data_IF_273766923610
#
_entry.id   IF_273766923610
#
_cell.length_a   1.000
_cell.length_b   1.000
_cell.length_c   1.000
_cell.angle_alpha   90.00
_cell.angle_beta   90.00
_cell.angle_gamma   90.00
#
_symmetry.space_group_name_H-M   'P 1'
#
loop_
_entity.id
_entity.type
_entity.pdbx_description
1 polymer ?
#
# COMPACT_ATOMS: atom_id res chain seq x y z
N UNK A 1 -3.85 -18.42 24.08
CA UNK A 1 -4.40 -17.26 24.46
C UNK A 1 -5.38 -16.44 23.44
N UNK A 2 -5.98 -16.94 22.47
CA UNK A 2 -6.41 -16.41 21.05
C UNK A 2 -7.03 -14.94 21.10
N UNK A 3 -7.04 -14.22 21.43
CA UNK A 3 -7.86 -12.68 21.41
C UNK A 3 -8.15 -12.50 20.15
N UNK A 4 -9.36 -12.65 19.81
CA UNK A 4 -10.00 -12.53 18.13
C UNK A 4 -9.88 -11.03 17.88
N UNK A 5 -9.05 -11.24 16.47
CA UNK A 5 -8.93 -9.99 15.67
C UNK A 5 -9.96 -9.12 15.86
N UNK A 6 -10.37 -8.40 16.24
CA UNK A 6 -11.16 -7.27 16.59
C UNK A 6 -11.32 -5.98 15.66
N UNK A 7 -10.98 -6.34 14.67
CA UNK A 7 -10.47 -5.73 12.98
C UNK A 7 -12.09 -5.90 12.54
N UNK A 8 -12.76 -4.48 12.34
CA UNK A 8 -14.00 -4.59 11.92
C UNK A 8 -13.54 -4.66 10.17
N UNK A 9 -12.42 -4.35 9.87
CA UNK A 9 -11.73 -4.81 8.31
C UNK A 9 -12.01 -5.79 7.86
N UNK A 10 -13.10 -6.26 6.88
CA UNK A 10 -13.08 -7.50 6.16
C UNK A 10 -11.64 -8.04 5.57
N UNK A 11 -11.01 -6.74 5.23
CA UNK A 11 -9.85 -7.63 4.28
C UNK A 11 -9.12 -7.82 4.85
N UNK A 12 -8.49 -7.20 5.88
CA UNK A 12 -7.87 -7.62 7.08
C UNK A 12 -7.99 -8.82 7.72
N UNK A 13 -9.26 -9.06 7.89
CA UNK A 13 -9.51 -10.63 8.30
C UNK A 13 -9.26 -11.45 7.17
N UNK A 14 -9.99 -11.19 6.48
CA UNK A 14 -9.61 -12.40 5.12
C UNK A 14 -8.15 -12.46 4.48
N UNK A 15 -7.49 -11.43 4.69
CA UNK A 15 -6.02 -11.23 4.30
C UNK A 15 -5.01 -12.20 5.71
N UNK A 16 -5.56 -12.61 7.35
CA UNK A 16 -4.85 -13.06 8.19
C UNK A 16 -4.69 -14.66 8.02
N UNK A 17 -6.85 -14.84 7.58
CA UNK A 17 -7.11 -16.01 7.42
C UNK A 17 -5.93 -16.78 6.30
N UNK A 18 -6.42 -16.59 4.97
CA UNK A 18 -5.39 -16.62 3.71
C UNK A 18 -3.81 -17.02 4.16
N UNK A 19 -3.50 -16.05 5.00
CA UNK A 19 -1.60 -16.33 5.61
C UNK A 19 -1.99 -18.14 6.56
N UNK A 20 -2.84 -17.75 8.04
CA UNK A 20 -3.05 -19.14 9.08
C UNK A 20 -3.50 -20.41 7.91
N UNK A 21 -4.28 -20.46 6.62
CA UNK A 21 -4.74 -21.45 5.87
C UNK A 21 -2.97 -21.84 4.97
N UNK A 22 -2.58 -21.40 4.82
CA UNK A 22 -1.36 -21.50 4.03
C UNK A 22 -0.23 -22.10 5.28
N UNK A 23 0.09 -21.16 5.97
CA UNK A 23 1.26 -21.74 6.91
C UNK A 23 0.77 -23.66 7.69
N UNK A 24 -0.68 -22.96 7.93
CA UNK A 24 -1.35 -24.74 8.37
C UNK A 24 -1.08 -25.63 7.39
N UNK A 25 -1.03 -25.38 6.06
CA UNK A 25 -0.65 -26.41 4.51
C UNK A 25 0.83 -26.84 4.50
N UNK A 26 1.42 -25.87 5.15
CA UNK A 26 3.05 -26.37 5.28
C UNK A 26 3.82 -26.26 6.49
N UNK A 27 2.71 -26.84 7.00
CA UNK A 27 2.82 -27.97 8.87
C UNK A 27 3.33 -26.42 9.65
N UNK A 28 3.50 -25.35 9.42
CA UNK A 28 4.34 -24.25 10.28
C UNK A 28 2.82 -23.84 11.51
N UNK A 29 3.22 -24.54 12.64
CA UNK A 29 2.85 -24.33 13.54
C UNK A 29 2.76 -23.00 14.88
N UNK A 30 4.09 -22.70 14.72
CA UNK A 30 4.66 -21.81 15.31
C UNK A 30 5.15 -20.27 14.94
N UNK A 31 3.88 -19.55 15.05
CA UNK A 31 3.78 -18.30 14.39
C UNK A 31 3.21 -17.15 15.17
N UNK A 32 3.66 -16.03 14.95
CA UNK A 32 2.65 -14.59 15.95
C UNK A 32 2.64 -13.64 14.26
N UNK A 33 1.42 -13.04 14.40
CA UNK A 33 0.93 -12.26 13.85
C UNK A 33 1.35 -10.82 14.01
N UNK A 34 1.91 -10.23 13.41
CA UNK A 34 2.45 -8.41 13.97
C UNK A 34 1.67 -7.98 13.33
N UNK A 35 1.22 -7.98 12.25
CA UNK A 35 0.07 -6.98 11.37
C UNK A 35 -0.72 -7.58 10.71
N UNK A 36 -2.53 -7.24 10.75
CA UNK A 36 -3.23 -6.49 11.44
C UNK A 36 -2.73 -6.49 12.87
N UNK A 37 -2.38 -5.54 13.54
CA UNK A 37 -2.11 -5.82 15.09
C UNK A 37 -2.70 -4.40 16.16
N UNK A 38 -3.24 -4.54 16.86
CA UNK A 38 -3.61 -3.35 17.82
C UNK A 38 -2.58 -2.70 18.80
N UNK A 39 -1.54 -3.25 18.65
CA UNK A 39 -0.50 -3.10 19.85
C UNK A 39 0.97 -2.82 19.24
N UNK A 40 1.67 -3.37 17.96
CA UNK A 40 2.26 -2.96 17.07
C UNK A 40 2.70 -2.00 15.98
N UNK A 41 3.15 -0.94 15.92
CA UNK A 41 3.36 0.13 14.86
C UNK A 41 4.37 -0.57 14.01
N UNK A 42 4.00 -1.19 13.01
CA UNK A 42 4.93 -1.49 12.41
C UNK A 42 4.58 -0.14 10.58
N UNK A 43 5.86 -0.18 10.27
CA UNK A 43 6.15 0.84 8.92
C UNK A 43 6.04 -0.54 7.57
N UNK A 44 4.95 -0.80 7.40
CA UNK A 44 4.95 -1.72 6.18
C UNK A 44 5.78 -0.59 4.76
N UNK A 45 5.94 0.00 4.78
CA UNK A 45 6.37 1.06 3.87
C UNK A 45 7.37 0.84 3.74
N UNK A 46 8.44 1.17 4.86
CA UNK A 46 9.29 0.97 5.17
C UNK A 46 10.11 -0.84 4.78
N UNK A 47 9.52 -1.00 5.56
CA UNK A 47 9.68 -2.86 5.66
C UNK A 47 9.36 -3.48 4.11
N UNK A 48 8.47 -3.07 2.75
CA UNK A 48 8.63 -3.16 2.09
C UNK A 48 9.89 -2.97 0.66
N UNK A 49 9.89 -1.55 1.41
CA UNK A 49 10.89 -0.64 0.54
C UNK A 49 12.76 -1.50 0.41
N UNK A 50 12.77 -2.07 2.08
CA UNK A 50 13.84 -2.58 2.99
C UNK A 50 14.02 -4.05 1.43
N UNK A 51 12.77 -4.46 1.52
CA UNK A 51 12.41 -6.01 1.06
C UNK A 51 12.91 -6.21 -0.74
N UNK A 52 12.83 -4.49 -0.92
CA UNK A 52 13.13 -4.31 -2.64
C UNK A 52 11.74 -4.56 -3.01
N UNK A 53 10.70 -4.62 -2.45
CA UNK A 53 9.09 -4.85 -3.03
C UNK A 53 8.57 -3.74 -4.00
N UNK A 54 9.19 -2.44 -3.72
CA UNK A 54 9.08 -1.51 -4.08
C UNK A 54 9.96 -0.24 -3.95
N UNK A 55 10.22 1.05 -4.96
CA UNK A 55 10.20 2.02 -4.72
C UNK A 55 9.34 3.44 -4.19
N UNK A 56 10.20 4.45 -4.22
CA UNK A 56 8.76 5.48 -3.32
C UNK A 56 8.65 5.99 -5.00
N UNK A 57 7.56 6.78 -4.92
CA UNK A 57 6.88 7.38 -5.72
C UNK A 57 6.27 8.85 -5.56
N UNK A 58 6.47 10.00 -6.29
CA UNK A 58 5.72 11.07 -6.27
C UNK A 58 4.59 11.15 -5.12
N UNK A 59 3.63 10.17 -5.36
CA UNK A 59 2.75 9.79 -4.60
C UNK A 59 2.51 9.69 -3.29
N UNK A 60 3.99 9.75 -2.53
CA UNK A 60 3.66 9.48 -0.97
C UNK A 60 3.66 7.99 -1.14
N UNK A 61 3.08 7.29 -2.07
CA UNK A 61 3.41 5.73 -1.56
C UNK A 61 3.78 4.83 -2.74
N UNK A 62 4.16 3.38 -2.01
CA UNK A 62 5.39 2.58 -3.14
C UNK A 62 4.77 2.11 -4.36
N UNK A 63 5.70 2.35 -5.52
CA UNK A 63 5.38 1.68 -6.85
C UNK A 63 6.66 0.51 -7.05
N UNK A 64 5.94 -0.29 -8.28
CA UNK A 64 6.75 -1.45 -8.37
C UNK A 64 6.36 -1.47 -9.90
N UNK A 65 7.27 -2.05 -10.54
CA UNK A 65 7.24 -2.29 -11.91
C UNK A 65 6.10 -2.52 -12.60
N UNK A 66 5.33 -3.93 -11.97
CA UNK A 66 4.36 -4.78 -12.38
C UNK A 66 2.86 -4.14 -12.17
N UNK A 67 2.55 -3.99 -10.53
CA UNK A 67 1.43 -3.38 -10.22
C UNK A 67 0.99 -2.02 -10.31
N UNK A 68 2.19 -1.00 -10.43
CA UNK A 68 2.53 0.21 -10.12
C UNK A 68 1.88 0.42 -8.51
N UNK A 69 1.05 1.09 -8.76
CA UNK A 69 0.95 1.62 -7.22
C UNK A 69 -0.22 1.06 -6.99
N UNK A 70 -0.62 -0.16 -7.52
CA UNK A 70 -2.20 -0.52 -7.09
C UNK A 70 -1.86 -2.10 -6.37
N UNK A 71 -0.91 -2.08 -5.45
CA UNK A 71 -0.67 -3.02 -4.33
C UNK A 71 -1.22 -2.75 -2.80
N UNK A 72 -1.26 -3.31 -1.77
CA UNK A 72 -1.24 -3.07 -0.66
C UNK A 72 -0.53 -4.17 0.53
N UNK A 73 0.23 -3.85 1.14
CA UNK A 73 0.72 -4.90 2.64
C UNK A 73 -0.41 -5.25 3.40
N UNK A 74 -0.80 -6.50 3.60
CA UNK A 74 -1.70 -6.94 4.73
C UNK A 74 -1.51 -7.51 5.59
N UNK A 75 -0.37 -8.20 5.49
CA UNK A 75 -0.43 -9.41 6.72
C UNK A 75 1.63 -8.96 6.76
N UNK A 76 1.40 -9.13 7.83
CA UNK A 76 2.78 -9.07 8.75
C UNK A 76 3.11 -10.40 9.54
N UNK A 77 3.47 -11.37 9.49
CA UNK A 77 3.93 -12.41 10.22
C UNK A 77 5.49 -12.68 10.67
N UNK A 78 5.54 -13.65 11.55
CA UNK A 78 7.06 -13.83 12.52
C UNK A 78 7.02 -15.59 12.18
N UNK A 79 7.30 -16.40 11.70
CA UNK A 79 7.14 -17.84 11.77
C UNK A 79 8.12 -18.55 11.82
N UNK A 80 8.06 -19.30 12.68
CA UNK A 80 9.12 -20.71 12.68
C UNK A 80 9.46 -21.45 11.86
N UNK A 81 9.83 -21.14 10.87
CA UNK A 81 10.17 -21.69 9.52
C UNK A 81 11.64 -22.73 9.11
N UNK A 82 11.69 -23.06 8.58
CA UNK A 82 12.99 -24.38 7.69
C UNK A 82 13.03 -23.66 6.67
N UNK A 83 12.03 -23.00 5.93
CA UNK A 83 12.16 -22.42 4.60
C UNK A 83 13.11 -21.75 4.54
N UNK A 84 14.38 -22.01 4.07
CA UNK A 84 14.96 -21.44 3.01
C UNK A 84 14.74 -20.42 2.23
N UNK A 85 14.57 -19.28 2.09
CA UNK A 85 14.31 -18.64 1.12
C UNK A 85 14.94 -19.03 0.02
N UNK A 86 15.22 -19.48 -0.90
CA UNK A 86 15.98 -19.60 -2.14
C UNK A 86 14.99 -18.72 -2.95
N UNK A 87 15.90 -17.41 -2.74
CA UNK A 87 15.13 -16.53 -3.59
C UNK A 87 15.83 -17.00 -5.14
N UNK A 88 14.82 -17.71 -5.98
CA UNK A 88 15.13 -18.16 -7.23
C UNK A 88 14.33 -16.54 -8.02
N UNK A 89 14.10 -15.79 -7.47
CA UNK A 89 13.06 -15.01 -8.13
C UNK A 89 13.90 -13.54 -7.75
N UNK A 90 14.80 -13.60 -6.70
CA UNK A 90 15.77 -12.09 -6.70
C UNK A 90 16.96 -12.73 -7.74
N UNK A 91 16.39 -12.44 -9.17
CA UNK A 91 17.46 -12.05 -9.91
C UNK A 91 18.12 -10.94 -9.06
N UNK A 92 19.49 -11.35 -8.80
CA UNK A 92 20.55 -10.20 -8.15
C UNK A 92 20.44 -8.73 -8.97
N UNK A 93 20.09 -8.91 -10.25
CA UNK A 93 20.06 -7.68 -10.76
C UNK A 93 18.61 -6.57 -10.60
N UNK A 94 17.50 -7.25 -9.85
CA UNK A 94 16.52 -6.32 -8.82
C UNK A 94 17.10 -5.75 -7.69
N UNK A 95 18.33 -5.53 -7.87
CA UNK A 95 18.82 -4.28 -6.47
C UNK A 95 18.50 -2.87 -7.05
N UNK A 96 17.67 -2.92 -6.17
CA UNK A 96 17.47 -1.43 -5.45
C UNK A 96 18.44 0.18 -6.41
N UNK A 97 18.22 -0.09 -7.77
CA UNK A 97 18.43 1.05 -8.73
C UNK A 97 17.37 1.93 -8.85
N UNK A 98 17.20 2.96 -7.90
CA UNK A 98 16.45 3.90 -7.64
C UNK A 98 16.38 4.51 -9.55
N UNK A 99 17.13 4.57 -10.27
CA UNK A 99 17.41 4.88 -11.63
C UNK A 99 16.16 3.68 -12.22
N UNK A 100 16.26 2.66 -11.93
CA UNK A 100 15.49 1.60 -12.63
C UNK A 100 13.95 1.76 -12.16
N UNK A 101 13.69 2.54 -10.90
CA UNK A 101 12.22 2.80 -10.37
C UNK A 101 11.40 3.26 -11.64
N UNK A 102 10.05 2.96 -11.70
CA UNK A 102 8.84 3.33 -12.60
C UNK A 102 9.25 4.85 -12.43
N UNK A 103 9.35 5.51 -11.54
CA UNK A 103 9.16 7.02 -11.33
C UNK A 103 10.31 7.76 -12.17
N UNK A 104 11.74 6.82 -11.87
CA UNK A 104 12.52 7.27 -12.61
C UNK A 104 12.72 7.36 -13.69
N UNK A 105 12.23 6.46 -14.35
CA UNK A 105 12.30 6.40 -15.41
C UNK A 105 10.54 7.05 -16.96
N UNK A 106 10.07 7.82 -15.84
CA UNK A 106 9.25 8.49 -15.83
C UNK A 106 9.09 9.95 -15.87
N UNK A 107 9.51 10.58 -17.49
CA UNK A 107 9.84 11.77 -18.25
C UNK A 107 8.10 12.55 -18.01
N UNK A 108 7.21 12.42 -18.24
CA UNK A 108 5.67 13.29 -18.51
C UNK A 108 5.24 13.37 -17.10
N UNK A 109 5.59 12.36 -15.89
CA UNK A 109 4.62 12.46 -14.58
C UNK A 109 3.42 13.02 -14.59
N UNK A 110 2.18 12.25 -15.40
CA UNK A 110 0.77 12.43 -15.68
C UNK A 110 0.41 12.82 -14.47
N UNK A 111 0.73 11.95 -13.01
CA UNK A 111 0.33 11.82 -11.82
C UNK A 111 0.49 13.52 -11.49
N UNK A 112 1.67 14.51 -11.36
CA UNK A 112 2.02 15.51 -11.42
C UNK A 112 0.87 16.44 -11.79
N UNK A 113 0.33 16.19 -13.18
CA UNK A 113 -0.66 17.43 -14.31
C UNK A 113 -1.84 17.18 -13.54
N UNK A 114 -2.02 16.22 -13.02
CA UNK A 114 -3.42 15.01 -12.94
C UNK A 114 -4.16 15.53 -11.72
N UNK A 115 -2.92 16.16 -10.50
CA UNK A 115 -3.45 16.62 -8.82
C UNK A 115 -4.05 18.36 -9.27
N UNK A 116 -5.35 18.08 -8.93
CA UNK A 116 -5.87 19.54 -8.49
C UNK A 116 -4.86 20.47 -8.42
N UNK A 117 -4.15 20.04 -6.91
CA UNK A 117 -3.51 20.76 -5.79
C UNK A 117 -2.31 20.67 -5.99
N UNK A 118 -1.22 20.00 -6.57
CA UNK A 118 0.05 20.02 -6.99
C UNK A 118 0.68 18.97 -6.03
N UNK A 119 -0.24 18.07 -5.25
CA UNK A 119 0.29 17.20 -4.39
C UNK A 119 1.67 16.75 -4.59
N UNK A 120 1.94 16.22 -4.91
CA UNK A 120 3.31 14.67 -6.10
C UNK A 120 3.93 16.12 -6.28
N UNK A 121 5.30 15.16 -5.87
CA UNK A 121 6.46 15.91 -6.26
C UNK A 121 7.65 15.37 -5.30
N UNK A 122 8.82 16.11 -4.88
CA UNK A 122 10.06 14.94 -4.49
C UNK A 122 9.44 14.97 -3.24
N UNK A 123 8.61 15.50 -2.16
CA UNK A 123 8.14 15.76 -1.08
C UNK A 123 6.35 15.79 -1.46
N UNK A 124 5.71 14.68 -0.96
CA UNK A 124 4.23 14.65 -1.02
C UNK A 124 3.91 15.49 0.13
N UNK A 125 2.50 16.38 -0.51
CA UNK A 125 2.09 17.17 0.19
C UNK A 125 0.64 16.73 0.44
N UNK A 126 0.98 16.43 1.85
CA UNK A 126 -0.18 15.79 2.63
C UNK A 126 -1.12 16.61 2.52
N UNK A 127 -0.59 17.67 3.15
CA UNK A 127 -1.86 18.55 4.07
C UNK A 127 -2.78 19.45 2.40
N UNK A 128 -2.34 19.82 1.91
CA UNK A 128 -2.60 20.03 0.64
C UNK A 128 -3.98 18.98 -0.02
N UNK A 129 -3.60 17.64 -0.09
CA UNK A 129 -3.94 16.40 -0.29
C UNK A 129 -5.23 16.26 0.19
N UNK A 130 -5.22 16.04 1.67
CA UNK A 130 -6.30 16.00 3.03
C UNK A 130 -7.28 17.34 2.43
N UNK A 131 -6.44 18.72 2.65
CA UNK A 131 -7.85 19.45 2.34
C UNK A 131 -8.40 19.46 0.98
N UNK A 132 -7.66 18.97 -0.12
CA UNK A 132 -9.00 18.69 -1.22
C UNK A 132 -9.91 17.60 -1.61
N UNK A 133 -9.47 16.54 -0.61
CA UNK A 133 -10.37 15.25 -0.21
C UNK A 133 -11.16 15.80 0.95
N UNK A 134 -11.19 16.49 1.43
CA UNK A 134 -12.38 16.94 2.52
C UNK A 134 -13.75 18.20 2.05
N UNK A 135 -12.71 18.88 1.12
CA UNK A 135 -13.25 20.39 0.17
C UNK A 135 -15.00 19.31 -0.37
N UNK A 136 -16.11 19.95 -0.23
CA UNK A 136 -17.32 19.72 -0.98
C UNK A 136 -17.22 19.53 -2.72
N UNK A 137 -18.19 18.68 -2.63
CA UNK A 137 -17.88 18.00 -4.17
C UNK A 137 -16.35 17.95 -4.86
N UNK A 138 -15.14 17.53 -3.95
CA UNK A 138 -14.10 17.24 -4.54
C UNK A 138 -14.47 15.81 -5.64
N UNK A 139 -13.52 15.82 -6.27
CA UNK A 139 -13.19 14.16 -7.50
C UNK A 139 -12.52 13.39 -6.51
N UNK A 140 -11.70 14.55 -5.90
CA UNK A 140 -10.70 13.26 -5.09
C UNK A 140 -10.89 12.94 -3.51
N UNK A 141 -12.33 13.13 -3.44
CA UNK A 141 -12.94 12.13 -1.94
C UNK A 141 -12.86 11.01 -1.71
N UNK A 142 -13.20 10.04 -3.18
CA UNK A 142 -13.32 8.82 -3.22
C UNK A 142 -12.60 7.57 -4.16
N UNK A 143 -11.47 9.19 -4.75
CA UNK A 143 -10.34 8.63 -5.71
C UNK A 143 -9.39 9.54 -5.74
N UNK A 144 -7.85 8.89 -6.34
CA UNK A 144 -7.44 9.71 -6.17
C UNK A 144 -6.85 9.99 -8.18
N UNK A 145 -6.75 11.19 -8.55
CA UNK A 145 -7.02 11.67 -9.81
C UNK A 145 -5.58 11.37 -10.18
N UNK A 146 -4.30 12.15 -9.28
CA UNK A 146 -3.16 11.85 -9.76
C UNK A 146 -2.23 10.11 -9.67
N UNK A 147 -3.06 9.52 -8.97
CA UNK A 147 -3.11 7.96 -9.00
C UNK A 147 -3.36 6.95 -10.00
N UNK A 148 -4.44 7.31 -10.79
CA UNK A 148 -5.57 7.43 -11.73
C UNK A 148 -4.32 7.55 -13.05
N UNK A 149 -3.88 9.04 -12.95
CA UNK A 149 -3.00 9.47 -14.19
C UNK A 149 -1.68 8.52 -14.39
N UNK A 150 -1.22 7.75 -13.42
CA UNK A 150 -0.27 6.72 -13.52
C UNK A 150 -0.19 5.43 -14.90
N UNK A 151 0.78 5.69 -15.65
CA UNK A 151 1.07 4.88 -16.85
C UNK A 151 0.99 3.66 -16.35
N UNK A 152 2.00 3.17 -14.96
CA UNK A 152 2.27 1.77 -14.61
C UNK A 152 1.20 1.03 -13.86
N UNK A 153 1.06 -0.40 -14.40
CA UNK A 153 0.05 -0.80 -13.20
C UNK A 153 -1.03 -1.12 -13.93
N UNK A 154 -2.07 -0.28 -14.71
CA UNK A 154 -3.06 -0.08 -15.35
C UNK A 154 -4.00 -1.45 -15.47
N UNK A 155 -3.27 -2.20 -15.91
CA UNK A 155 -3.94 -3.23 -15.52
C UNK A 155 -4.67 -4.11 -14.20
N UNK A 156 -3.95 -3.58 -13.13
CA UNK A 156 -3.87 -3.91 -11.83
C UNK A 156 -4.51 -2.08 -10.93
N UNK A 157 -5.29 -1.31 -11.82
CA UNK A 157 -6.10 -0.43 -11.46
C UNK A 157 -7.10 -1.03 -10.59
N UNK A 158 -7.74 -0.64 -9.52
CA UNK A 158 -9.16 -0.46 -8.95
C UNK A 158 -10.06 -0.35 -9.51
N UNK A 159 -11.01 -0.90 -9.52
CA UNK A 159 -12.30 -0.60 -10.19
C UNK A 159 -12.90 0.87 -9.29
N UNK A 160 -13.99 1.06 -9.72
CA UNK A 160 -14.97 1.94 -9.08
C UNK A 160 -15.19 1.47 -7.80
N UNK A 161 -15.59 0.60 -7.29
CA UNK A 161 -15.94 0.13 -5.99
C UNK A 161 -15.19 -0.14 -4.92
N UNK A 162 -13.75 -0.44 -5.45
CA UNK A 162 -12.64 -0.99 -4.69
C UNK A 162 -12.14 0.43 -4.44
N UNK A 163 -12.17 1.67 -5.45
CA UNK A 163 -11.54 2.70 -4.85
C UNK A 163 -12.50 3.27 -4.11
N UNK A 164 -13.63 3.82 -4.37
CA UNK A 164 -14.75 3.96 -2.98
C UNK A 164 -14.76 3.42 -1.30
N UNK A 165 -14.45 2.07 -1.73
CA UNK A 165 -14.67 1.48 -0.15
C UNK A 165 -13.24 1.89 0.21
N UNK A 166 -12.00 1.46 -0.45
CA UNK A 166 -10.72 2.73 0.48
C UNK A 166 -10.55 3.89 0.58
N UNK A 167 -11.01 4.64 -0.07
CA UNK A 167 -10.97 6.06 -0.25
C UNK A 167 -11.85 6.76 0.61
N UNK A 168 -12.93 5.52 0.83
CA UNK A 168 -13.80 6.52 1.87
C UNK A 168 -13.81 5.91 3.32
N UNK A 169 -12.68 4.71 3.90
CA UNK A 169 -12.40 4.52 4.48
C UNK A 169 -11.36 5.66 5.36
N UNK A 170 -10.15 6.12 4.06
CA UNK A 170 -9.39 7.08 4.48
C UNK A 170 -10.22 8.69 4.99
N UNK A 171 -11.09 8.74 4.45
CA UNK A 171 -11.52 10.22 4.33
C UNK A 171 -12.26 10.17 5.58
N UNK A 172 -13.13 9.18 6.23
CA UNK A 172 -13.94 8.98 7.31
C UNK A 172 -12.92 9.51 8.69
N UNK A 173 -11.52 9.10 8.56
CA UNK A 173 -10.13 9.36 9.41
C UNK A 173 -9.68 10.56 9.55
N UNK A 174 -9.52 11.18 7.62
CA UNK A 174 -9.13 12.53 7.77
C UNK A 174 -10.16 13.53 8.53
N UNK A 175 -11.23 13.45 8.41
CA UNK A 175 -12.66 13.84 9.09
C UNK A 175 -12.36 13.71 10.01
N UNK A 176 -12.91 12.80 10.69
CA UNK A 176 -12.21 12.49 12.48
C UNK A 176 -11.23 13.31 13.21
N UNK A 177 -9.96 13.09 12.69
CA UNK A 177 -8.88 13.79 12.75
C UNK A 177 -8.79 15.38 12.78
N UNK A 178 -9.75 15.70 11.75
CA UNK A 178 -9.83 17.25 11.64
C UNK A 178 -10.80 18.15 13.03
N UNK A 179 -12.09 17.25 13.36
CA UNK A 179 -12.58 17.43 14.93
C UNK A 179 -11.95 17.23 16.48
N UNK A 180 -10.69 16.74 16.62
CA UNK A 180 -9.53 17.19 17.45
C UNK A 180 -8.84 18.20 17.38
#
# INVERSE_FOLDING_TARGET
MDKPLTGSDPLDCMSVKMVEDFLQRVGCTDYLVLYPSTGLQIDLRALGKQLGWHADSALGIGINAIHGTWFAYRVVVLANTFYETHDETHDETQTNNLAEAPCGKCITRPCVDACPVGAPGVTFDLQACMGERVREGSACAYQCLARNACPVGTEYRYDQDQMRYHYQKSLQLIQSNKLT
#
